data_IF_320310955413
#
_entry.id   IF_320310955413
#
_cell.length_a   1.000
_cell.length_b   1.000
_cell.length_c   1.000
_cell.angle_alpha   90.00
_cell.angle_beta   90.00
_cell.angle_gamma   90.00
#
_symmetry.space_group_name_H-M   'P 1'
#
loop_
_entity.id
_entity.type
_entity.pdbx_description
1 polymer ?
#
# COMPACT_ATOMS: atom_id res chain seq x y z
N UNK A 1 8.22 -0.14 6.14
CA UNK A 1 7.06 1.04 6.52
C UNK A 1 7.26 2.08 6.72
N UNK A 2 6.48 3.03 6.13
CA UNK A 2 6.36 4.53 6.59
C UNK A 2 4.94 4.71 6.95
N UNK A 3 4.79 6.02 7.52
CA UNK A 3 3.53 6.53 7.97
C UNK A 3 2.67 7.16 6.96
N UNK A 4 2.22 8.14 7.75
CA UNK A 4 1.17 9.18 6.27
C UNK A 4 2.11 10.49 6.04
N UNK A 5 3.26 10.69 6.93
CA UNK A 5 4.04 11.69 6.58
C UNK A 5 5.03 11.56 6.91
N UNK A 6 5.45 10.52 5.86
CA UNK A 6 6.57 9.77 5.30
C UNK A 6 8.06 9.24 6.43
N UNK A 7 8.08 9.15 7.00
CA UNK A 7 8.50 8.87 8.28
C UNK A 7 8.78 7.10 8.30
N UNK A 8 9.88 7.00 8.55
CA UNK A 8 10.45 5.22 8.26
C UNK A 8 9.91 4.80 9.77
N UNK A 9 8.54 4.15 9.44
CA UNK A 9 8.66 3.16 11.14
C UNK A 9 9.04 2.41 11.38
N UNK A 10 9.63 1.35 10.34
CA UNK A 10 10.41 -0.17 10.40
C UNK A 10 10.86 -0.15 9.51
N UNK A 11 12.41 -1.10 9.15
CA UNK A 11 12.81 -1.60 7.90
C UNK A 11 13.09 -2.82 8.88
N UNK A 12 13.61 -4.18 7.79
CA UNK A 12 14.07 -5.06 8.08
C UNK A 12 14.80 -5.98 6.71
N UNK A 13 16.09 -6.29 6.95
CA UNK A 13 16.51 -6.96 5.69
C UNK A 13 16.04 -8.35 6.06
N UNK A 14 16.24 -9.06 4.93
CA UNK A 14 15.64 -10.59 4.45
C UNK A 14 16.27 -11.00 3.53
N UNK A 15 16.39 -12.21 3.43
CA UNK A 15 16.98 -13.54 2.24
C UNK A 15 16.19 -13.12 0.90
N UNK A 16 16.70 -13.21 -0.49
CA UNK A 16 16.10 -12.61 -1.12
C UNK A 16 15.07 -13.72 -1.99
N UNK A 17 15.34 -15.08 -1.48
CA UNK A 17 14.30 -15.66 -1.55
C UNK A 17 12.62 -15.77 -0.83
N UNK A 18 12.98 -15.51 0.06
CA UNK A 18 11.76 -14.58 1.01
C UNK A 18 10.28 -13.79 0.15
N UNK A 19 9.28 -14.40 0.42
CA UNK A 19 8.16 -13.59 0.38
C UNK A 19 8.03 -12.24 0.85
N UNK A 20 7.58 -11.41 0.07
CA UNK A 20 7.61 -9.90 0.81
C UNK A 20 6.46 -10.16 2.46
N UNK A 21 5.31 -10.50 2.39
CA UNK A 21 4.79 -10.67 3.68
C UNK A 21 5.12 -11.66 4.39
N UNK A 22 6.24 -12.60 4.54
CA UNK A 22 7.03 -13.19 5.15
C UNK A 22 7.41 -12.79 6.46
N UNK A 23 6.79 -13.38 7.77
CA UNK A 23 7.38 -12.25 8.55
C UNK A 23 6.72 -10.59 8.73
N UNK A 24 5.59 -10.69 8.44
CA UNK A 24 4.96 -9.32 8.60
C UNK A 24 4.82 -9.13 9.97
N UNK A 25 4.42 -9.73 10.67
CA UNK A 25 4.27 -9.93 12.21
C UNK A 25 5.33 -9.53 12.79
N UNK A 26 6.59 -9.82 12.63
CA UNK A 26 8.18 -8.67 13.37
C UNK A 26 8.02 -7.07 12.97
N UNK A 27 7.31 -6.88 11.96
CA UNK A 27 7.15 -5.51 11.47
C UNK A 27 5.89 -4.82 11.66
N UNK A 28 4.96 -5.52 11.38
CA UNK A 28 3.30 -4.63 11.42
C UNK A 28 3.01 -4.56 13.09
N UNK A 29 3.41 -5.99 13.93
CA UNK A 29 2.77 -5.81 14.94
C UNK A 29 3.75 -4.69 16.07
N UNK A 30 4.98 -4.65 16.13
CA UNK A 30 5.58 -3.55 17.18
C UNK A 30 5.43 -2.38 17.13
N UNK A 31 4.71 -1.78 15.55
CA UNK A 31 4.63 -0.74 14.96
C UNK A 31 3.43 -0.01 15.55
N UNK A 32 2.10 -1.39 15.07
CA UNK A 32 0.58 -1.32 15.64
C UNK A 32 0.38 -1.00 17.55
N UNK A 33 1.51 -1.48 18.03
CA UNK A 33 1.78 -1.78 19.36
C UNK A 33 2.45 -0.10 19.83
N UNK A 34 2.93 0.74 19.50
CA UNK A 34 3.55 1.63 19.60
C UNK A 34 2.65 2.63 19.61
N UNK A 35 1.96 2.77 18.82
CA UNK A 35 0.40 3.32 18.50
C UNK A 35 -1.27 3.28 19.28
N UNK A 36 -1.17 2.06 19.50
CA UNK A 36 -2.03 1.84 20.76
C UNK A 36 -2.63 2.46 21.79
N UNK A 37 -3.42 3.34 22.07
CA UNK A 37 -4.19 4.35 22.80
C UNK A 37 -3.42 5.48 22.77
N UNK A 38 -2.67 5.64 21.64
CA UNK A 38 -2.34 7.13 21.70
C UNK A 38 -2.96 7.82 20.39
N UNK A 39 -3.76 6.84 19.30
CA UNK A 39 -4.18 7.39 18.47
C UNK A 39 -5.48 7.27 18.32
N UNK A 40 -6.38 7.90 17.66
CA UNK A 40 -7.90 7.35 17.79
C UNK A 40 -8.08 6.34 16.89
N UNK A 41 -7.06 6.22 15.62
CA UNK A 41 -7.24 5.42 14.25
C UNK A 41 -6.34 5.58 13.82
N UNK A 42 -6.15 3.70 13.79
CA UNK A 42 -4.79 3.48 12.50
C UNK A 42 -5.66 2.79 11.15
N UNK A 43 -4.99 3.43 10.23
CA UNK A 43 -5.25 2.64 8.56
C UNK A 43 -4.03 2.41 8.19
N UNK A 44 -4.34 0.96 7.34
CA UNK A 44 -2.73 0.18 6.98
C UNK A 44 -3.57 0.19 5.22
N UNK A 45 -2.28 0.26 4.44
CA UNK A 45 -2.70 0.29 3.20
C UNK A 45 -1.07 -0.47 2.52
N UNK A 46 -1.62 -1.52 1.74
CA UNK A 46 -0.15 -2.41 1.05
C UNK A 46 -0.48 -2.32 -0.48
N UNK A 47 0.19 -3.48 -0.58
CA UNK A 47 0.40 -3.62 -2.38
C UNK A 47 -0.31 -5.74 -2.20
N UNK A 48 -0.11 -6.12 -3.46
CA UNK A 48 -0.97 -7.91 -3.18
C UNK A 48 -0.09 -8.46 -2.83
N UNK A 49 1.71 -8.01 -2.67
CA UNK A 49 2.28 -9.07 -1.61
C UNK A 49 2.04 -9.14 -0.13
N UNK A 50 1.02 -8.24 0.23
CA UNK A 50 0.12 -8.23 1.86
C UNK A 50 -1.44 -8.90 1.31
N UNK A 51 -1.75 -9.28 0.52
CA UNK A 51 -2.64 -10.13 0.37
C UNK A 51 -3.32 -11.94 1.23
N UNK A 52 -2.38 -11.66 2.48
CA UNK A 52 -2.57 -12.43 3.26
C UNK A 52 -4.18 -12.76 4.34
N UNK A 53 -4.50 -13.66 4.21
CA UNK A 53 -5.68 -13.96 5.10
C UNK A 53 -4.95 -13.97 6.63
N UNK A 54 -4.01 -14.00 7.40
CA UNK A 54 -3.50 -13.83 8.63
C UNK A 54 -3.27 -12.37 8.99
N UNK A 55 -3.04 -11.51 7.95
CA UNK A 55 -2.50 -10.39 7.29
C UNK A 55 -3.95 -9.33 7.90
N UNK A 56 -5.11 -9.94 7.38
CA UNK A 56 -6.34 -9.22 7.24
C UNK A 56 -6.84 -9.97 8.96
N UNK A 57 -6.64 -10.57 9.23
CA UNK A 57 -7.04 -10.84 10.39
C UNK A 57 -7.05 -10.57 11.75
N UNK A 58 -5.75 -10.40 11.90
CA UNK A 58 -5.22 -9.95 12.60
C UNK A 58 -5.53 -8.05 12.59
N UNK A 59 -5.50 -7.61 11.00
CA UNK A 59 -5.83 -6.03 10.93
C UNK A 59 -7.33 -5.78 11.76
N UNK A 60 -8.30 -6.58 11.37
CA UNK A 60 -9.28 -6.72 11.96
C UNK A 60 -10.10 -6.91 13.39
N UNK A 61 -8.89 -8.23 14.03
CA UNK A 61 -8.71 -8.44 15.54
C UNK A 61 -8.95 -6.74 16.05
N UNK A 62 -7.46 -5.94 15.58
CA UNK A 62 -6.81 -4.75 16.04
C UNK A 62 -8.06 -3.71 15.58
N UNK A 63 -8.89 -3.87 14.81
CA UNK A 63 -9.94 -2.56 14.36
C UNK A 63 -9.15 -1.53 13.91
N UNK A 64 -8.07 -2.12 12.77
CA UNK A 64 -7.15 -1.17 11.98
C UNK A 64 -8.08 -1.17 10.50
N UNK A 65 -8.35 -0.33 10.33
CA UNK A 65 -8.75 -0.46 8.64
C UNK A 65 -7.87 -0.66 7.84
N UNK A 66 -8.31 -1.28 6.22
CA UNK A 66 -7.36 -1.32 5.67
C UNK A 66 -7.81 -1.52 4.12
N UNK A 67 -6.81 -1.13 3.40
CA UNK A 67 -6.88 -1.38 1.90
C UNK A 67 -5.60 -2.03 1.33
N UNK A 68 -5.97 -3.25 1.24
CA UNK A 68 -4.80 -4.05 0.56
C UNK A 68 -4.72 -4.36 -0.61
N UNK A 69 -3.99 -4.27 -1.90
CA UNK A 69 -4.55 -5.06 -3.38
C UNK A 69 -4.84 -6.08 -3.35
N UNK A 70 -5.55 -6.34 -4.03
CA UNK A 70 -5.66 -8.22 -4.40
C UNK A 70 -5.15 -8.90 -5.32
N UNK A 71 -4.25 -9.35 -6.17
CA UNK A 71 -3.82 -10.30 -7.45
C UNK A 71 -5.34 -10.17 -7.88
N UNK A 72 -5.41 -10.11 -9.61
CA UNK A 72 -6.20 -10.31 -10.17
C UNK A 72 -6.41 -11.62 -10.32
N UNK A 73 -7.62 -12.15 -10.18
CA UNK A 73 -7.87 -14.01 -10.80
C UNK A 73 -9.12 -13.72 -11.89
N UNK A 74 -9.38 -15.24 -12.13
CA UNK A 74 -10.48 -15.30 -13.42
C UNK A 74 -11.81 -15.22 -12.50
N UNK A 75 -12.11 -15.19 -11.24
CA UNK A 75 -13.36 -15.38 -10.61
C UNK A 75 -13.66 -13.65 -10.54
N UNK A 76 -12.36 -13.33 -9.98
CA UNK A 76 -12.64 -11.61 -9.65
C UNK A 76 -13.12 -10.73 -11.18
N UNK A 77 -12.27 -11.10 -12.24
CA UNK A 77 -12.85 -10.44 -13.68
C UNK A 77 -14.00 -11.20 -13.80
N UNK A 78 -14.63 -12.32 -13.56
CA UNK A 78 -15.97 -12.55 -14.07
C UNK A 78 -17.05 -11.68 -13.50
N UNK A 79 -16.47 -11.33 -12.00
CA UNK A 79 -17.60 -10.37 -11.37
C UNK A 79 -17.66 -8.88 -12.40
N UNK A 80 -16.74 -8.67 -12.62
CA UNK A 80 -16.55 -7.04 -13.23
C UNK A 80 -16.74 -7.61 -14.79
N UNK A 81 -17.08 -8.11 -15.56
CA UNK A 81 -17.71 -8.62 -17.22
C UNK A 81 -17.77 -7.56 -17.49
N UNK A 82 -18.68 -7.12 -17.02
CA UNK A 82 -20.09 -5.81 -18.02
C UNK A 82 -19.07 -4.38 -17.90
N UNK A 83 -18.50 -4.48 -16.73
CA UNK A 83 -17.44 -2.97 -17.09
C UNK A 83 -15.74 -3.49 -18.01
N UNK A 84 -15.39 -4.58 -18.30
CA UNK A 84 -14.52 -5.18 -19.01
C UNK A 84 -15.09 -5.00 -20.89
N UNK A 85 -16.16 -4.50 -20.66
CA UNK A 85 -16.85 -4.51 -22.27
C UNK A 85 -16.68 -2.78 -22.46
N UNK A 86 -15.85 -3.20 -23.54
CA UNK A 86 -15.70 -1.33 -24.19
C UNK A 86 -17.01 -1.00 -24.74
N UNK A 87 -17.07 0.35 -24.40
CA UNK A 87 -18.96 0.93 -24.86
C UNK A 87 -18.76 1.22 -26.41
N UNK A 88 -19.87 0.76 -27.39
CA UNK A 88 -19.72 1.30 -28.53
C UNK A 88 -19.48 2.80 -28.95
N UNK A 89 -18.78 3.02 -30.16
CA UNK A 89 -18.65 4.46 -30.69
C UNK A 89 -17.32 5.12 -30.23
N UNK A 90 -17.27 6.40 -30.19
CA UNK A 90 -15.97 6.98 -30.45
C UNK A 90 -15.11 7.13 -29.27
N UNK A 91 -13.91 6.39 -28.76
CA UNK A 91 -13.22 6.59 -27.70
C UNK A 91 -13.01 7.96 -27.14
N UNK A 92 -13.57 7.81 -25.39
CA UNK A 92 -13.39 9.60 -25.25
C UNK A 92 -11.72 9.31 -24.98
N UNK A 93 -11.64 11.01 -25.82
CA UNK A 93 -10.19 11.55 -25.12
C UNK A 93 -9.80 11.35 -23.77
N UNK A 94 -10.65 11.67 -22.54
CA UNK A 94 -10.00 11.38 -21.14
C UNK A 94 -10.31 9.93 -20.84
N UNK A 95 -9.35 9.41 -19.71
CA UNK A 95 -9.75 8.47 -18.74
C UNK A 95 -11.01 7.99 -18.17
N UNK A 96 -11.64 7.17 -18.38
CA UNK A 96 -13.24 6.31 -17.99
C UNK A 96 -12.61 5.53 -17.21
N UNK A 97 -13.05 6.01 -15.66
CA UNK A 97 -13.45 5.06 -14.42
C UNK A 97 -14.53 4.67 -13.78
N UNK A 98 -14.16 2.96 -13.81
CA UNK A 98 -15.76 2.96 -13.33
C UNK A 98 -14.93 2.00 -12.08
N UNK A 99 -15.98 1.53 -11.01
CA UNK A 99 -15.96 1.34 -9.31
C UNK A 99 -16.74 0.32 -9.63
N UNK A 100 -16.54 -1.23 -9.55
CA UNK A 100 -17.62 -2.39 -8.65
C UNK A 100 -17.17 -2.62 -6.84
N UNK A 101 -18.25 -2.64 -6.80
CA UNK A 101 -18.31 -3.24 -5.16
C UNK A 101 -18.99 -4.39 -4.78
N UNK A 102 -18.41 -5.49 -4.43
CA UNK A 102 -18.78 -6.93 -4.15
C UNK A 102 -18.41 -7.53 -2.61
N UNK A 103 -19.25 -8.60 -2.18
CA UNK A 103 -18.51 -9.64 -1.32
C UNK A 103 -17.68 -10.65 -2.29
N UNK A 104 -16.43 -11.03 -1.71
CA UNK A 104 -15.94 -12.11 -2.06
C UNK A 104 -14.66 -12.93 -1.13
N UNK A 105 -14.94 -13.95 -1.52
CA UNK A 105 -14.00 -15.40 -0.16
C UNK A 105 -13.51 -15.84 -1.56
N UNK A 106 -11.58 -15.61 -0.71
CA UNK A 106 -11.16 -16.63 -1.46
C UNK A 106 -11.27 -18.36 -1.00
N UNK A 107 -10.32 -19.19 -1.31
CA UNK A 107 -10.63 -20.68 -0.71
C UNK A 107 -9.35 -20.44 0.56
N UNK A 108 -8.59 -19.93 0.67
CA UNK A 108 -8.07 -19.59 2.14
C UNK A 108 -8.89 -18.57 3.18
N UNK A 109 -9.39 -17.90 2.73
CA UNK A 109 -10.17 -16.86 3.70
C UNK A 109 -10.86 -17.76 4.51
N UNK A 110 -11.23 -16.91 5.89
CA UNK A 110 -12.20 -18.01 7.12
C UNK A 110 -13.37 -17.41 6.20
N UNK A 111 -13.45 -16.19 6.14
CA UNK A 111 -14.90 -15.55 5.63
C UNK A 111 -14.29 -14.25 4.58
N UNK A 112 -15.92 -14.37 4.74
CA UNK A 112 -15.52 -13.27 2.88
C UNK A 112 -15.55 -11.70 3.43
N UNK A 113 -14.88 -11.03 2.60
CA UNK A 113 -14.18 -9.35 2.47
C UNK A 113 -15.26 -8.82 1.42
N UNK A 114 -15.45 -7.36 1.73
CA UNK A 114 -15.47 -6.56 0.73
C UNK A 114 -14.45 -6.39 -0.23
N UNK A 115 -14.53 -6.58 -2.03
CA UNK A 115 -13.93 -6.01 -2.97
C UNK A 115 -14.18 -5.25 -3.56
N UNK A 116 -13.37 -4.00 -3.65
CA UNK A 116 -13.50 -2.64 -4.59
C UNK A 116 -12.36 -3.46 -5.73
N UNK A 117 -13.35 -3.49 -7.33
CA UNK A 117 -12.78 -3.30 -8.45
C UNK A 117 -12.69 -1.70 -8.58
N UNK A 118 -11.66 -1.69 -9.53
CA UNK A 118 -11.35 -0.38 -10.34
C UNK A 118 -10.79 -0.77 -11.63
N UNK A 119 -11.61 -0.17 -12.74
CA UNK A 119 -11.75 -0.28 -14.06
C UNK A 119 -11.10 0.95 -14.64
N UNK A 120 -10.37 1.12 -15.26
CA UNK A 120 -9.54 2.08 -16.30
C UNK A 120 -9.54 2.06 -17.40
N UNK A 121 -10.93 2.64 -18.22
CA UNK A 121 -10.48 3.21 -20.14
C UNK A 121 -9.56 4.24 -20.10
N UNK A 122 -8.04 3.49 -20.67
CA UNK A 122 -7.41 5.19 -20.99
C UNK A 122 -7.49 5.40 -22.42
N UNK A 123 -7.05 6.67 -23.00
CA UNK A 123 -7.17 6.93 -24.23
C UNK A 123 -6.09 6.06 -24.95
N UNK A 124 -6.70 5.96 -26.23
CA UNK A 124 -5.82 4.76 -27.01
C UNK A 124 -5.23 3.47 -26.53
N UNK A 125 -5.70 2.99 -25.21
CA UNK A 125 -5.39 1.49 -24.80
C UNK A 125 -6.77 0.50 -25.24
N UNK A 126 -6.22 -0.30 -25.79
CA UNK A 126 -7.19 -1.91 -26.18
C UNK A 126 -7.97 -2.32 -25.16
N UNK A 127 -7.61 -2.31 -24.02
CA UNK A 127 -7.99 -3.15 -22.97
C UNK A 127 -7.65 -2.48 -21.69
N UNK A 128 -8.57 -2.52 -20.47
CA UNK A 128 -8.78 -1.65 -19.55
C UNK A 128 -7.64 -1.96 -18.62
N UNK A 129 -7.04 -1.75 -17.41
CA UNK A 129 -6.35 -1.43 -16.30
C UNK A 129 -7.22 -1.76 -15.52
N UNK A 130 -7.48 -3.04 -14.60
CA UNK A 130 -8.49 -3.42 -13.61
C UNK A 130 -7.00 -3.37 -12.14
N UNK A 131 -7.82 -3.22 -11.40
CA UNK A 131 -7.31 -3.30 -9.76
C UNK A 131 -8.28 -3.74 -8.63
N UNK A 132 -8.21 -4.41 -7.91
CA UNK A 132 -8.90 -5.22 -6.98
C UNK A 132 -8.52 -4.82 -5.40
N UNK A 133 -8.94 -4.22 -4.90
CA UNK A 133 -8.65 -3.91 -3.33
C UNK A 133 -9.79 -4.55 -2.25
N UNK A 134 -9.15 -5.27 -1.35
CA UNK A 134 -9.71 -5.66 -0.15
C UNK A 134 -9.56 -4.71 0.85
N UNK A 135 -10.81 -4.65 1.36
CA UNK A 135 -11.03 -3.31 2.47
C UNK A 135 -12.04 -3.91 3.48
N UNK A 136 -11.79 -3.73 4.63
CA UNK A 136 -12.69 -3.43 5.66
C UNK A 136 -13.42 -2.23 6.09
N UNK A 137 -13.28 -1.23 5.43
CA UNK A 137 -13.79 0.30 5.27
C UNK A 137 -15.22 0.99 5.01
N UNK A 138 -16.31 1.26 5.58
CA UNK A 138 -17.33 1.49 5.16
C UNK A 138 -17.92 2.54 3.99
N UNK A 139 -16.11 3.09 3.32
CA UNK A 139 -16.56 4.18 2.52
C UNK A 139 -16.73 3.66 1.02
N UNK A 140 -17.05 4.91 0.16
CA UNK A 140 -17.71 4.70 -0.98
C UNK A 140 -15.96 4.14 -1.85
N UNK A 141 -16.65 3.46 -2.61
CA UNK A 141 -15.20 2.67 -3.18
C UNK A 141 -14.37 3.98 -4.07
N UNK A 142 -14.52 5.19 -4.39
CA UNK A 142 -13.64 5.66 -4.82
C UNK A 142 -13.00 6.13 -4.10
N UNK A 143 -13.51 6.78 -2.65
CA UNK A 143 -12.67 7.11 -1.65
C UNK A 143 -10.96 6.22 -1.07
N UNK A 144 -11.42 4.70 -1.03
CA UNK A 144 -11.10 3.94 -0.89
C UNK A 144 -9.60 3.52 -2.02
N UNK A 145 -10.50 3.85 -2.92
CA UNK A 145 -9.69 3.24 -4.19
C UNK A 145 -8.14 4.88 -4.04
N UNK A 146 -9.01 6.28 -3.77
CA UNK A 146 -7.85 7.12 -3.62
C UNK A 146 -7.31 6.99 -2.16
N UNK A 147 -7.55 6.58 -1.82
CA UNK A 147 -6.67 6.21 -0.15
C UNK A 147 -5.70 4.96 -0.54
N UNK A 148 -5.88 4.23 -1.17
CA UNK A 148 -5.00 2.97 -1.28
C UNK A 148 -4.10 3.81 -2.62
N UNK A 149 -4.16 4.66 -3.05
CA UNK A 149 -3.26 5.05 -4.01
C UNK A 149 -2.36 6.20 -4.13
N UNK A 150 -2.59 6.68 -2.45
CA UNK A 150 -1.54 7.11 -1.89
C UNK A 150 -0.25 6.50 -1.32
N UNK A 151 -0.16 5.02 -1.54
CA UNK A 151 0.65 4.49 -1.51
C UNK A 151 1.58 4.79 -2.21
N UNK A 152 1.44 5.08 -3.79
CA UNK A 152 2.84 5.57 -4.24
C UNK A 152 3.88 6.17 -3.96
N UNK A 153 3.21 7.21 -2.75
CA UNK A 153 4.56 8.27 -2.19
C UNK A 153 5.86 6.97 -1.57
N UNK A 154 5.09 6.13 -0.97
CA UNK A 154 5.90 5.19 0.00
C UNK A 154 6.95 4.75 -1.22
N UNK A 155 6.47 4.14 -2.44
CA UNK A 155 7.34 3.56 -3.37
C UNK A 155 8.40 4.54 -4.09
N UNK A 156 7.63 6.28 -3.96
CA UNK A 156 9.26 6.92 -4.60
C UNK A 156 10.05 6.80 -3.29
N UNK A 157 9.74 7.03 -2.21
CA UNK A 157 10.52 7.51 -0.74
C UNK A 157 11.87 6.09 -0.73
N UNK A 158 11.37 4.80 -0.98
CA UNK A 158 11.84 3.64 -1.43
C UNK A 158 12.92 3.82 -2.72
N UNK A 159 12.69 3.99 -3.68
CA UNK A 159 13.33 4.43 -4.76
C UNK A 159 14.65 5.63 -4.32
N UNK A 160 14.11 7.04 -3.41
CA UNK A 160 14.94 7.48 -3.08
C UNK A 160 16.24 6.85 -2.21
N UNK A 161 15.40 6.13 -1.53
CA UNK A 161 16.76 5.15 -0.61
C UNK A 161 17.61 4.64 -1.22
N UNK A 162 16.79 3.98 -1.85
CA UNK A 162 17.79 2.87 -3.23
C UNK A 162 18.70 3.80 -4.15
N UNK A 163 18.08 4.89 -4.44
CA UNK A 163 19.10 5.76 -5.39
C UNK A 163 20.15 6.73 -4.29
N UNK A 164 20.00 7.34 -3.92
CA UNK A 164 20.29 8.35 -2.89
C UNK A 164 21.25 7.68 -1.80
N UNK A 165 20.45 7.31 -1.02
CA UNK A 165 21.04 6.65 0.28
C UNK A 165 22.06 5.32 -0.24
N UNK A 166 21.73 4.69 -1.06
CA UNK A 166 22.09 3.67 -1.28
C UNK A 166 21.64 1.53 -0.60
N UNK A 167 20.22 2.06 -0.04
CA UNK A 167 20.20 0.96 1.14
C UNK A 167 20.54 -0.80 0.74
N UNK A 168 20.07 -0.78 -0.77
CA UNK A 168 20.58 -2.16 -1.49
C UNK A 168 22.04 -2.33 -1.34
N UNK A 169 23.22 -1.18 -0.86
CA UNK A 169 24.65 -1.52 -1.08
C UNK A 169 24.77 -1.93 0.41
N UNK A 170 25.04 -3.53 0.71
CA UNK A 170 25.08 -4.45 1.47
C UNK A 170 26.14 -5.35 1.78
N UNK A 171 27.53 -4.67 1.34
CA UNK A 171 28.53 -5.23 1.15
C UNK A 171 29.38 -6.17 2.23
N UNK A 172 28.64 -6.11 3.27
CA UNK A 172 29.16 -6.99 4.51
C UNK A 172 29.46 -8.46 4.61
N UNK A 173 30.15 -9.09 5.41
CA UNK A 173 30.60 -10.28 5.14
C UNK A 173 29.47 -11.39 5.91
N UNK A 174 28.72 -10.70 7.07
CA UNK A 174 27.66 -11.45 7.62
C UNK A 174 25.89 -10.60 7.16
N UNK A 175 25.33 -11.88 6.80
CA UNK A 175 23.64 -10.71 6.98
C UNK A 175 23.79 -10.32 8.48
N UNK A 176 24.11 -10.31 9.41
CA UNK A 176 24.07 -9.67 10.36
C UNK A 176 24.40 -7.99 10.35
N UNK A 177 25.67 -8.44 9.74
CA UNK A 177 26.25 -6.54 9.75
C UNK A 177 25.77 -6.17 8.47
N UNK A 178 25.12 -6.56 7.58
CA UNK A 178 24.23 -5.72 6.76
C UNK A 178 22.85 -5.40 7.21
N UNK A 179 22.43 -5.93 8.11
CA UNK A 179 21.52 -5.56 9.11
C UNK A 179 21.45 -4.97 10.18
N UNK A 180 22.40 -4.67 10.29
CA UNK A 180 22.63 -3.17 11.12
C UNK A 180 22.91 -1.86 10.03
N UNK A 181 23.76 -2.37 9.09
CA UNK A 181 23.98 -1.07 7.95
C UNK A 181 22.67 -0.90 7.12
N UNK A 182 22.07 -1.78 6.96
CA UNK A 182 20.42 -0.91 6.60
C UNK A 182 19.58 -0.54 7.81
N UNK A 183 20.18 -0.49 8.81
CA UNK A 183 19.82 0.26 10.19
C UNK A 183 20.19 1.77 9.84
N UNK A 184 21.27 1.93 9.97
CA UNK A 184 22.14 3.02 9.89
C UNK A 184 21.94 3.36 8.54
N UNK A 185 21.28 3.47 7.17
CA UNK A 185 20.38 3.90 6.32
C UNK A 185 19.66 4.19 6.23
N UNK A 186 18.16 3.85 7.68
CA UNK A 186 17.17 3.89 7.54
C UNK A 186 17.29 5.53 8.69
N UNK A 187 18.12 5.16 9.64
CA UNK A 187 18.55 6.68 9.91
C UNK A 187 19.14 7.69 9.48
N UNK A 188 19.99 7.54 8.45
CA UNK A 188 20.30 8.88 7.64
C UNK A 188 18.95 9.17 6.67
N UNK A 189 18.19 8.50 6.19
CA UNK A 189 16.84 8.62 6.04
C UNK A 189 16.13 9.54 6.53
N UNK A 190 15.77 9.09 7.66
CA UNK A 190 14.74 9.74 9.05
C UNK A 190 16.03 11.65 8.86
N UNK A 191 17.09 11.25 9.02
CA UNK A 191 17.48 12.48 9.24
C UNK A 191 17.23 13.39 8.29
N UNK A 192 17.81 12.94 7.59
CA UNK A 192 17.44 13.88 5.85
C UNK A 192 15.90 14.49 5.99
N UNK A 193 15.03 13.40 5.87
CA UNK A 193 13.51 13.86 6.01
C UNK A 193 13.42 14.67 7.15
N UNK A 194 14.10 14.81 8.20
CA UNK A 194 14.00 16.11 9.17
C UNK A 194 14.21 16.96 8.91
N UNK A 195 15.88 17.55 8.48
CA UNK A 195 16.44 18.31 8.00
C UNK A 195 15.68 18.95 6.94
N UNK A 196 14.54 18.09 6.23
CA UNK A 196 14.10 18.78 4.90
C UNK A 196 13.00 19.62 5.11
N UNK A 197 11.83 18.90 6.45
CA UNK A 197 11.06 19.73 7.34
C UNK A 197 11.66 20.66 7.83
N UNK A 198 12.29 20.90 8.54
CA UNK A 198 12.87 22.15 9.10
C UNK A 198 13.39 23.24 8.20
N UNK A 199 13.34 22.88 7.20
CA UNK A 199 14.07 24.31 6.47
C UNK A 199 13.13 24.54 5.51
N UNK A 200 11.70 23.88 5.25
CA UNK A 200 9.98 24.51 4.84
C UNK A 200 10.03 25.63 5.83
N UNK A 201 9.74 26.80 5.33
CA UNK A 201 9.05 28.21 6.26
C UNK A 201 7.50 27.59 6.01
N UNK A 202 7.10 27.67 7.50
CA UNK A 202 5.75 27.31 7.44
C UNK A 202 5.00 28.57 6.91
N UNK A 203 3.76 27.93 5.65
CA UNK A 203 3.05 28.43 4.87
C UNK A 203 2.10 29.07 5.71
N UNK A 204 2.00 30.43 5.78
CA UNK A 204 1.54 31.10 6.48
C UNK A 204 -0.22 30.90 6.12
N UNK A 205 -0.99 30.05 6.79
CA UNK A 205 -2.86 30.40 6.34
C UNK A 205 -3.02 31.64 6.37
N UNK A 206 -2.40 32.78 5.21
CA UNK A 206 -2.81 33.86 5.16
C UNK A 206 -4.73 33.65 5.03
N UNK A 207 -5.68 34.05 5.61
CA UNK A 207 -7.42 33.39 5.38
C UNK A 207 -7.57 34.32 4.10
N UNK A 208 -8.53 34.09 3.17
CA UNK A 208 -9.51 34.73 3.13
C UNK A 208 -10.76 33.73 2.81
#
# INVERSE_FOLDING_TARGET
MFNQFGDLERCALRPGNMHSADGWDSILKPVVARYRGKVSRIHFRADAGFANPEVYEYLEGEGIKCAIRLPANRVLQERIGDLLTRSVGRPPNEARRSFANFTYQAGRWTKPRRVIAKVEWLAGELYPRVGFIVTNMARPAENVVAFHNKRGTCEQWIKEGKGAVKWTRLPCRSFAADAVRLQLHALATMSGISCARWRRPSRSRTGR
#
